data_IF_790892140216
#
_entry.id   IF_790892140216
#
_cell.length_a   1.000
_cell.length_b   1.000
_cell.length_c   1.000
_cell.angle_alpha   90.00
_cell.angle_beta   90.00
_cell.angle_gamma   90.00
#
_symmetry.space_group_name_H-M   'P 1'
#
loop_
_entity.id
_entity.type
_entity.pdbx_description
1 polymer ?
#
# COMPACT_ATOMS: atom_id res chain seq x y z
N UNK A 1 -2.37 -9.40 24.25
CA UNK A 1 -1.02 -8.37 23.63
C UNK A 1 -1.54 -7.14 23.88
N UNK A 2 -1.31 -6.41 25.38
CA UNK A 2 -2.20 -5.29 26.18
C UNK A 2 -1.17 -4.78 26.60
N UNK A 3 -0.94 -3.14 26.13
CA UNK A 3 0.32 -2.39 26.56
C UNK A 3 0.45 -1.13 25.92
N UNK A 4 0.43 0.01 26.14
CA UNK A 4 0.63 1.20 25.61
C UNK A 4 2.24 1.68 25.20
N UNK A 5 2.66 0.19 24.23
CA UNK A 5 3.90 0.13 23.17
C UNK A 5 3.27 1.17 21.55
N UNK A 6 3.81 2.38 22.03
CA UNK A 6 3.45 3.46 20.90
C UNK A 6 4.34 2.63 19.78
N UNK A 7 4.12 3.16 18.54
CA UNK A 7 4.46 3.03 17.13
C UNK A 7 6.24 2.76 17.16
N UNK A 8 6.81 1.78 16.55
CA UNK A 8 8.08 2.44 16.49
C UNK A 8 8.45 1.67 15.41
N UNK A 9 9.86 1.83 14.53
CA UNK A 9 10.20 0.87 13.30
C UNK A 9 10.30 -0.19 13.48
N UNK A 10 10.49 -0.89 14.74
CA UNK A 10 10.68 -2.27 15.31
C UNK A 10 9.06 -2.76 15.37
N UNK A 11 8.67 -1.97 16.04
CA UNK A 11 7.09 -2.71 15.90
C UNK A 11 6.22 -2.91 14.70
N UNK A 12 6.40 -1.49 13.33
CA UNK A 12 5.77 -1.92 12.12
C UNK A 12 6.92 -2.98 11.63
N UNK A 13 8.16 -2.95 11.45
CA UNK A 13 9.36 -4.09 10.49
C UNK A 13 8.90 -5.29 11.77
N UNK A 14 8.18 -5.62 12.15
CA UNK A 14 7.64 -6.65 12.76
C UNK A 14 6.79 -7.46 12.16
N UNK A 15 5.84 -6.38 12.28
CA UNK A 15 3.69 -6.83 11.65
C UNK A 15 3.99 -6.69 10.10
N UNK A 16 5.28 -5.94 9.39
CA UNK A 16 5.31 -5.95 7.53
C UNK A 16 5.82 -7.37 7.75
N UNK A 17 6.94 -7.99 8.24
CA UNK A 17 7.46 -9.42 7.68
C UNK A 17 6.13 -10.49 8.32
N UNK A 18 5.78 -10.20 9.58
CA UNK A 18 4.77 -11.52 9.85
C UNK A 18 3.42 -11.34 8.56
N UNK A 19 3.36 -9.96 8.30
CA UNK A 19 2.39 -10.06 7.42
C UNK A 19 2.40 -10.40 5.87
N UNK A 20 3.53 -10.34 5.49
CA UNK A 20 3.97 -10.63 4.25
C UNK A 20 4.35 -12.55 4.28
N UNK A 21 4.94 -12.84 5.41
CA UNK A 21 5.29 -14.16 5.52
C UNK A 21 3.60 -15.21 5.39
N UNK A 22 2.41 -14.55 6.31
CA UNK A 22 1.57 -15.12 6.77
C UNK A 22 0.30 -15.57 5.82
N UNK A 23 -0.22 -16.58 5.09
CA UNK A 23 -1.31 -16.67 4.14
C UNK A 23 -2.33 -16.10 4.64
N UNK A 24 -3.08 -15.82 5.63
CA UNK A 24 -3.80 -15.11 6.19
C UNK A 24 -3.78 -13.79 6.64
N UNK A 25 -4.49 -12.87 6.79
CA UNK A 25 -4.39 -11.24 7.37
C UNK A 25 -3.82 -11.04 9.15
N UNK A 26 -3.02 -11.28 9.29
CA UNK A 26 -2.49 -10.76 10.71
C UNK A 26 -3.45 -10.25 11.56
N UNK A 27 -3.53 -10.96 13.12
CA UNK A 27 -4.76 -9.96 13.77
C UNK A 27 -4.17 -8.88 14.30
N UNK A 28 -5.18 -7.58 14.20
CA UNK A 28 -4.70 -6.34 14.17
C UNK A 28 -5.72 -6.08 15.53
N UNK A 29 -5.73 -4.98 16.14
CA UNK A 29 -6.89 -4.52 16.78
C UNK A 29 -7.40 -3.58 15.58
N UNK A 30 -9.02 -3.27 16.40
CA UNK A 30 -9.75 -2.27 15.62
C UNK A 30 -9.53 -1.18 15.06
N UNK A 31 -8.61 -0.46 15.92
CA UNK A 31 -8.40 0.91 15.83
C UNK A 31 -6.90 1.38 15.34
N UNK A 32 -6.45 0.25 14.60
CA UNK A 32 -4.97 0.20 14.34
C UNK A 32 -4.39 1.48 13.15
N UNK A 33 -5.24 1.93 12.02
CA UNK A 33 -5.07 2.64 11.46
C UNK A 33 -5.17 4.01 11.87
N UNK A 34 -6.55 3.78 12.45
CA UNK A 34 -6.54 5.49 13.34
C UNK A 34 -5.15 5.88 14.11
N UNK A 35 -4.87 5.07 15.11
CA UNK A 35 -3.81 5.50 15.81
C UNK A 35 -2.25 5.23 15.11
N UNK A 36 -2.12 4.57 14.30
CA UNK A 36 -1.10 4.87 13.35
C UNK A 36 -0.64 6.04 12.65
N UNK A 37 -2.06 6.67 12.27
CA UNK A 37 -2.91 8.26 12.14
C UNK A 37 -1.67 9.12 12.78
N UNK A 38 -2.85 8.99 14.12
CA UNK A 38 -2.07 9.70 14.87
C UNK A 38 -0.79 9.70 15.45
N UNK A 39 -0.39 8.81 15.15
CA UNK A 39 1.54 8.30 15.17
C UNK A 39 2.01 9.32 14.08
N UNK A 40 1.84 8.99 12.79
CA UNK A 40 2.14 9.75 11.95
C UNK A 40 2.30 11.66 11.72
N UNK A 41 0.45 11.85 12.34
CA UNK A 41 0.18 13.32 12.87
C UNK A 41 1.23 13.85 13.95
N UNK A 42 1.59 12.95 14.83
CA UNK A 42 2.60 13.65 16.01
C UNK A 42 3.99 13.54 15.30
N UNK A 43 4.47 12.20 14.61
CA UNK A 43 5.79 13.11 13.70
C UNK A 43 5.72 14.14 12.85
N UNK A 44 4.71 13.81 11.92
CA UNK A 44 4.67 15.18 11.23
C UNK A 44 4.63 16.94 12.04
N UNK A 45 3.85 17.13 12.68
CA UNK A 45 3.94 18.19 13.26
C UNK A 45 5.42 18.42 14.27
N UNK A 46 5.90 17.39 15.18
CA UNK A 46 7.06 16.97 15.40
C UNK A 46 8.60 17.45 14.46
N UNK A 47 8.02 17.48 13.24
CA UNK A 47 9.26 17.68 12.01
C UNK A 47 8.80 18.90 11.54
N UNK A 48 7.66 19.30 11.58
CA UNK A 48 7.54 20.90 11.14
C UNK A 48 8.18 21.99 12.01
N UNK A 49 7.50 21.41 13.36
CA UNK A 49 8.08 22.35 14.38
C UNK A 49 9.61 22.77 14.82
N UNK A 50 10.22 21.32 14.65
CA UNK A 50 11.91 21.52 14.28
C UNK A 50 11.98 22.19 13.38
N UNK A 51 11.64 21.66 12.04
CA UNK A 51 11.76 22.46 10.80
C UNK A 51 12.25 23.99 10.69
N UNK A 52 11.17 24.62 11.33
CA UNK A 52 11.06 26.09 11.46
C UNK A 52 11.95 26.45 12.58
N UNK A 53 12.03 25.82 13.53
CA UNK A 53 13.26 26.12 14.53
C UNK A 53 15.26 26.21 14.03
N UNK A 54 15.48 24.84 13.48
CA UNK A 54 16.85 24.61 13.03
C UNK A 54 16.50 23.57 11.91
N UNK A 55 16.40 24.15 10.70
CA UNK A 55 16.59 23.06 9.59
C UNK A 55 17.85 22.58 9.23
N UNK A 56 18.77 22.45 9.82
CA UNK A 56 19.67 21.96 10.13
C UNK A 56 20.12 20.51 11.21
N UNK A 57 19.56 20.83 12.19
CA UNK A 57 19.37 20.44 13.27
C UNK A 57 19.55 18.21 13.11
N UNK A 58 20.70 18.32 13.79
CA UNK A 58 20.74 16.82 13.68
C UNK A 58 19.44 15.95 14.02
N UNK A 59 17.88 16.62 15.01
CA UNK A 59 17.33 16.24 15.64
C UNK A 59 15.81 16.57 14.25
N UNK A 60 15.95 17.50 13.28
CA UNK A 60 15.28 17.56 12.08
C UNK A 60 15.31 15.93 11.07
N UNK A 61 17.10 15.98 10.83
CA UNK A 61 16.94 15.03 9.70
C UNK A 61 16.56 13.65 10.58
N UNK A 62 16.23 13.19 11.75
CA UNK A 62 16.08 11.95 12.86
C UNK A 62 14.78 12.07 12.41
N UNK A 63 13.86 13.00 12.81
CA UNK A 63 12.56 13.68 12.40
C UNK A 63 11.70 12.72 10.93
N UNK A 64 12.58 13.35 10.02
CA UNK A 64 12.52 13.27 8.54
C UNK A 64 12.20 11.96 8.41
N UNK A 65 13.71 11.09 9.07
CA UNK A 65 13.57 9.45 8.34
C UNK A 65 12.91 8.68 9.35
N UNK A 66 12.48 9.00 10.51
CA UNK A 66 11.49 8.54 11.51
C UNK A 66 9.76 8.73 10.41
N UNK A 67 9.51 10.01 10.38
CA UNK A 67 8.59 9.88 9.54
C UNK A 67 8.63 9.30 8.07
N UNK A 68 9.77 9.48 7.07
CA UNK A 68 9.05 8.65 5.99
C UNK A 68 9.47 7.18 6.39
N UNK A 69 9.94 6.38 7.26
CA UNK A 69 10.32 4.95 7.22
C UNK A 69 8.94 4.75 8.09
N UNK A 70 8.26 5.36 8.71
CA UNK A 70 6.92 5.29 9.22
C UNK A 70 5.79 5.24 8.14
N UNK A 71 6.14 6.11 6.89
CA UNK A 71 5.15 6.14 6.34
C UNK A 71 5.11 4.95 4.90
N UNK A 72 6.18 4.60 4.78
CA UNK A 72 6.71 3.62 3.75
C UNK A 72 6.49 1.92 4.48
N UNK A 73 6.44 2.16 5.98
CA UNK A 73 5.93 0.53 6.11
C UNK A 73 4.55 0.43 6.70
N UNK A 74 3.43 1.40 6.64
CA UNK A 74 2.14 1.89 6.77
C UNK A 74 1.89 1.25 5.62
N UNK A 75 2.45 2.09 4.51
CA UNK A 75 2.05 1.98 3.05
C UNK A 75 2.14 0.17 2.65
N UNK A 76 3.59 -0.40 3.36
CA UNK A 76 4.02 -1.73 2.33
C UNK A 76 2.81 -2.98 3.50
N UNK A 77 2.17 -2.41 5.12
CA UNK A 77 1.54 -3.12 5.49
C UNK A 77 0.07 -3.19 4.70
N UNK A 78 -0.63 -1.61 3.98
CA UNK A 78 -1.56 -1.90 3.26
C UNK A 78 -1.66 -2.57 2.36
N UNK A 79 -0.95 -2.17 1.15
CA UNK A 79 -0.51 -3.10 0.41
C UNK A 79 -0.33 -4.92 0.66
N UNK A 80 0.06 -5.19 1.76
CA UNK A 80 -0.20 -6.55 1.85
C UNK A 80 -1.30 -7.21 2.05
N UNK A 81 -1.75 -6.24 2.80
CA UNK A 81 -3.57 -6.64 3.30
C UNK A 81 -4.19 -6.41 2.31
N UNK A 82 -4.23 -5.60 1.48
CA UNK A 82 -5.40 -5.04 0.68
C UNK A 82 -5.19 -6.15 -0.80
N UNK A 83 -4.18 -6.75 -0.88
CA UNK A 83 -3.44 -8.01 -2.08
C UNK A 83 -4.49 -9.35 -0.96
N UNK A 84 -4.57 -9.27 0.11
CA UNK A 84 -5.22 -10.41 0.59
C UNK A 84 -6.77 -10.20 0.53
N UNK A 85 -7.14 -9.32 1.00
CA UNK A 85 -8.46 -8.63 0.62
C UNK A 85 -9.14 -8.83 -0.83
N UNK A 86 -8.55 -8.29 -1.50
CA UNK A 86 -9.11 -8.34 -3.29
C UNK A 86 -8.54 -9.75 -3.56
N UNK A 87 -7.34 -10.90 -3.16
CA UNK A 87 -8.01 -12.37 -3.35
C UNK A 87 -8.87 -13.09 -2.95
N UNK A 88 -9.17 -12.71 -1.35
CA UNK A 88 -10.37 -13.24 -0.76
C UNK A 88 -11.60 -12.90 -1.22
N UNK A 89 -11.91 -11.64 -2.06
CA UNK A 89 -13.12 -11.28 -2.90
C UNK A 89 -13.30 -11.85 -4.25
N UNK A 90 -11.97 -12.24 -4.81
CA UNK A 90 -11.74 -12.79 -5.91
C UNK A 90 -12.02 -14.47 -5.66
N UNK A 91 -11.82 -15.02 -4.63
CA UNK A 91 -12.41 -16.29 -4.31
C UNK A 91 -13.33 -16.21 -4.07
N UNK A 92 -14.18 -15.50 -3.43
CA UNK A 92 -15.80 -15.39 -2.98
C UNK A 92 -16.46 -15.07 -4.43
N UNK A 93 -16.08 -14.42 -5.02
CA UNK A 93 -16.82 -14.27 -6.40
C UNK A 93 -16.86 -15.51 -7.14
N UNK A 94 -16.26 -16.28 -6.96
CA UNK A 94 -15.78 -17.65 -7.64
C UNK A 94 -16.99 -18.70 -7.34
N UNK A 95 -17.05 -18.76 -6.12
CA UNK A 95 -18.03 -19.55 -5.36
C UNK A 95 -19.59 -19.12 -5.80
N UNK A 96 -20.35 -20.30 -5.90
CA UNK A 96 -21.29 -20.22 -6.24
C UNK A 96 -22.11 -21.01 -4.57
N UNK A 97 -21.19 -21.30 -3.87
CA UNK A 97 -22.39 -21.64 -2.84
C UNK A 97 -21.53 -21.19 -1.36
N UNK A 98 -22.54 -20.83 -0.21
CA UNK A 98 -22.30 -19.66 0.89
C UNK A 98 -22.52 -18.90 0.79
N UNK A 99 -23.01 -17.73 1.54
CA UNK A 99 -23.23 -16.24 2.24
C UNK A 99 -21.58 -15.83 1.78
N UNK A 100 -21.22 -14.91 1.12
CA UNK A 100 -19.81 -14.51 0.63
C UNK A 100 -19.43 -14.11 2.70
N UNK A 101 -18.69 -14.32 2.97
CA UNK A 101 -18.07 -13.86 4.06
C UNK A 101 -16.25 -13.17 4.03
N UNK A 102 -15.97 -12.00 4.69
CA UNK A 102 -14.58 -11.70 4.83
C UNK A 102 -13.42 -12.36 5.56
N UNK A 103 -12.48 -12.32 4.52
CA UNK A 103 -11.20 -13.03 5.77
C UNK A 103 -11.51 -12.94 7.13
N UNK A 104 -10.97 -13.74 7.89
CA UNK A 104 -10.58 -13.40 9.88
C UNK A 104 -9.65 -12.07 9.46
N UNK A 105 -10.01 -11.45 10.51
CA UNK A 105 -9.08 -10.13 10.85
C UNK A 105 -8.75 -9.22 10.00
N UNK A 106 -9.87 -8.76 9.26
CA UNK A 106 -10.23 -7.78 8.10
C UNK A 106 -10.85 -6.75 9.31
N UNK A 107 -9.67 -5.49 9.20
CA UNK A 107 -10.61 -4.45 9.44
C UNK A 107 -12.01 -3.64 9.11
N UNK A 108 -12.41 -2.88 9.60
CA UNK A 108 -13.32 -1.90 9.35
C UNK A 108 -13.35 -0.92 7.99
N UNK A 109 -11.88 -0.46 7.32
CA UNK A 109 -11.55 0.16 6.21
C UNK A 109 -11.08 -1.05 5.09
N UNK A 110 -10.73 -2.03 5.85
CA UNK A 110 -10.61 -3.21 4.29
C UNK A 110 -11.83 -3.48 4.24
N UNK A 111 -12.76 -4.34 5.15
CA UNK A 111 -14.28 -4.35 4.45
C UNK A 111 -15.00 -3.78 3.73
N UNK A 112 -14.56 -2.46 3.59
CA UNK A 112 -15.21 -1.50 2.42
C UNK A 112 -15.20 -2.22 1.40
N UNK A 113 -13.61 -2.29 0.89
CA UNK A 113 -12.92 -2.70 0.14
C UNK A 113 -13.17 -4.55 -0.39
N UNK A 114 -13.33 -4.74 0.96
CA UNK A 114 -13.72 -6.28 0.50
C UNK A 114 -15.30 -6.49 -0.01
N UNK A 115 -16.13 -5.62 -0.03
CA UNK A 115 -17.53 -5.87 0.12
C UNK A 115 -17.86 -4.75 -1.36
N UNK A 116 -17.03 -4.18 -1.76
CA UNK A 116 -17.27 -3.10 -3.26
C UNK A 116 -16.34 -3.99 -4.16
N UNK A 117 -15.25 -4.27 -3.63
CA UNK A 117 -14.51 -5.14 -5.40
C UNK A 117 -15.30 -6.92 -5.24
N UNK A 118 -16.04 -7.39 -4.33
CA UNK A 118 -16.88 -8.51 -4.22
C UNK A 118 -17.80 -8.35 -5.27
N UNK A 119 -18.43 -6.96 -5.04
CA UNK A 119 -19.60 -6.82 -5.96
C UNK A 119 -19.12 -6.23 -7.39
N UNK A 120 -18.50 -5.50 -7.73
CA UNK A 120 -18.13 -5.25 -9.19
C UNK A 120 -17.49 -6.84 -9.57
N UNK A 121 -16.47 -7.94 -8.96
CA UNK A 121 -16.44 -9.12 -9.45
C UNK A 121 -17.56 -9.79 -9.96
N UNK A 122 -18.83 -9.70 -9.01
CA UNK A 122 -19.97 -10.29 -8.92
C UNK A 122 -20.54 -9.86 -10.14
N UNK A 123 -20.59 -8.65 -10.53
CA UNK A 123 -21.63 -8.05 -11.25
C UNK A 123 -20.78 -8.26 -12.92
N UNK A 124 -19.56 -8.06 -12.16
CA UNK A 124 -18.46 -8.25 -13.82
C UNK A 124 -18.68 -9.56 -14.70
N UNK A 125 -18.59 -10.57 -13.41
CA UNK A 125 -18.87 -12.31 -13.91
C UNK A 125 -20.25 -12.66 -13.86
N UNK A 126 -21.16 -11.84 -13.48
CA UNK A 126 -22.80 -12.00 -14.60
C UNK A 126 -22.68 -11.76 -15.51
N UNK A 127 -22.26 -10.48 -16.10
CA UNK A 127 -22.45 -9.99 -17.66
C UNK A 127 -21.71 -11.32 -18.54
N UNK A 128 -20.61 -11.43 -18.10
CA UNK A 128 -19.88 -11.96 -19.22
C UNK A 128 -20.39 -13.54 -18.90
N UNK A 129 -20.54 -14.33 -18.04
CA UNK A 129 -21.15 -15.74 -18.02
C UNK A 129 -22.81 -15.48 -18.64
N UNK A 130 -23.28 -14.59 -18.39
CA UNK A 130 -24.57 -14.72 -18.98
C UNK A 130 -24.57 -14.59 -20.33
N UNK A 131 -23.58 -14.47 -20.95
CA UNK A 131 -23.21 -13.87 -22.28
C UNK A 131 -22.85 -14.99 -23.00
N UNK A 132 -22.17 -15.94 -22.15
CA UNK A 132 -21.74 -17.52 -22.73
C UNK A 132 -22.46 -18.83 -22.55
N UNK A 133 -23.17 -18.52 -21.57
CA UNK A 133 -24.22 -19.46 -21.23
C UNK A 133 -25.21 -20.04 -22.46
N UNK A 134 -25.09 -21.22 -22.65
CA UNK A 134 -25.75 -21.76 -24.02
C UNK A 134 -27.58 -21.56 -24.19
N UNK A 135 -28.15 -21.03 -25.43
CA UNK A 135 -29.27 -20.11 -25.66
C UNK A 135 -29.11 -19.00 -24.59
N UNK A 136 -28.10 -17.94 -24.62
CA UNK A 136 -28.13 -16.51 -24.38
C UNK A 136 -27.81 -15.91 -25.54
N UNK A 137 -28.62 -14.96 -25.60
CA UNK A 137 -28.29 -13.92 -26.55
C UNK A 137 -27.19 -13.29 -26.77
N UNK A 138 -26.18 -12.68 -27.39
CA UNK A 138 -24.86 -12.06 -26.90
C UNK A 138 -25.50 -10.50 -26.62
N UNK A 139 -25.00 -10.00 -25.88
CA UNK A 139 -25.93 -8.23 -26.49
C UNK A 139 -25.02 -7.40 -27.62
N UNK A 140 -25.77 -6.79 -28.23
CA UNK A 140 -25.29 -6.01 -29.52
C UNK A 140 -23.95 -5.17 -28.99
N UNK A 141 -22.72 -6.04 -29.55
CA UNK A 141 -21.86 -4.95 -29.43
C UNK A 141 -21.86 -3.82 -30.19
N UNK A 142 -21.83 -2.65 -30.07
CA UNK A 142 -21.56 -1.48 -30.71
C UNK A 142 -20.76 -1.86 -31.80
N UNK A 143 -21.29 -1.47 -32.96
CA UNK A 143 -21.13 -1.49 -34.15
C UNK A 143 -19.36 -1.08 -34.50
N UNK A 144 -18.83 -2.06 -34.46
CA UNK A 144 -16.94 -2.01 -35.02
C UNK A 144 -17.34 -1.32 -36.58
N UNK A 145 -16.83 -0.11 -36.47
CA UNK A 145 -17.13 0.72 -37.93
C UNK A 145 -16.35 0.18 -39.06
N UNK A 146 -17.03 -0.92 -39.85
CA UNK A 146 -15.80 -1.63 -41.01
C UNK A 146 -15.29 -0.49 -41.71
N UNK A 147 -14.50 -0.61 -41.79
CA UNK A 147 -13.52 -0.08 -42.72
C UNK A 147 -13.46 -1.34 -43.77
N UNK A 148 -13.82 -0.80 -44.85
CA UNK A 148 -13.90 -1.68 -46.26
C UNK A 148 -12.24 -1.80 -46.50
N UNK A 149 -12.36 -3.45 -46.51
CA UNK A 149 -11.20 -3.85 -47.14
C UNK A 149 -11.37 -3.33 -49.07
N UNK A 150 -10.14 -2.26 -49.49
CA UNK A 150 -10.03 -2.63 -51.18
C UNK A 150 -9.29 -3.52 -51.79
N UNK A 151 -9.53 -3.84 -52.90
CA UNK A 151 -9.38 -5.36 -53.21
C UNK A 151 -8.03 -5.28 -53.78
N UNK A 152 -7.44 -6.34 -53.39
CA UNK A 152 -6.15 -6.46 -53.93
C UNK A 152 -6.36 -8.34 -54.51
N UNK A 153 -6.23 -8.59 -55.96
CA UNK A 153 -6.18 -9.27 -56.31
C UNK A 153 -5.22 -9.95 -57.09
N UNK A 154 -4.19 -11.40 -56.61
CA UNK A 154 -3.06 -12.26 -57.40
C UNK A 154 -2.32 -12.87 -56.27
N UNK A 155 -2.73 -14.15 -56.41
CA UNK A 155 -2.82 -14.57 -57.88
C UNK A 155 -2.80 -16.28 -57.37
N UNK A 156 -2.96 -17.34 -58.41
CA UNK A 156 -3.40 -18.86 -58.29
C UNK A 156 -1.84 -19.37 -57.89
N UNK A 157 -1.71 -20.06 -57.29
CA UNK A 157 -0.56 -21.35 -57.26
C UNK A 157 -0.64 -22.62 -56.45
N UNK A 158 -0.32 -23.71 -57.44
CA UNK A 158 -0.66 -25.09 -56.93
C UNK A 158 0.58 -25.90 -55.26
N UNK A 159 0.63 -26.50 -54.72
CA UNK A 159 -0.74 -27.77 -54.75
C UNK A 159 0.18 -28.90 -53.96
N UNK A 160 -0.62 -28.96 -52.78
CA UNK A 160 -0.12 -30.29 -51.99
C UNK A 160 -0.14 -30.61 -50.44
N UNK A 161 -0.64 -31.11 -49.84
CA UNK A 161 -1.41 -32.82 -49.64
C UNK A 161 -0.26 -33.52 -48.85
N UNK A 162 -0.77 -33.97 -47.69
CA UNK A 162 -0.39 -34.58 -46.23
C UNK A 162 -0.42 -33.57 -45.39
N UNK A 163 -1.38 -33.85 -44.02
CA UNK A 163 -1.76 -35.23 -43.30
C UNK A 163 -0.94 -35.81 -42.40
N UNK A 164 -0.90 -36.30 -41.05
CA UNK A 164 -0.68 -37.14 -40.03
C UNK A 164 -0.32 -35.90 -38.71
N UNK A 165 -1.45 -35.94 -37.81
CA UNK A 165 -1.14 -36.05 -36.50
C UNK A 165 -1.16 -37.59 -36.21
N UNK A 166 -0.60 -38.53 -35.11
CA UNK A 166 -0.51 -37.35 -33.29
C UNK A 166 1.47 -37.47 -33.28
N UNK A 167 2.02 -37.33 -31.98
CA UNK A 167 1.14 -37.81 -30.57
C UNK A 167 2.04 -36.65 -29.64
N UNK A 168 1.39 -36.68 -28.55
CA UNK A 168 1.07 -37.07 -26.67
C UNK A 168 2.35 -38.52 -26.81
N UNK A 169 2.84 -38.32 -25.72
CA UNK A 169 3.21 -37.35 -24.09
C UNK A 169 4.56 -37.47 -23.43
N UNK A 170 4.97 -37.56 -22.06
CA UNK A 170 3.90 -37.00 -21.17
C UNK A 170 5.01 -36.03 -20.50
N UNK A 171 4.22 -35.59 -19.21
CA UNK A 171 4.98 -34.66 -18.18
C UNK A 171 5.71 -35.51 -17.02
N UNK A 172 6.74 -35.26 -16.57
CA UNK A 172 7.36 -36.44 -15.62
C UNK A 172 7.67 -36.16 -13.78
N UNK A 173 6.66 -36.66 -13.16
CA UNK A 173 6.37 -36.03 -11.69
C UNK A 173 7.53 -36.65 -11.33
N UNK A 174 8.60 -36.01 -10.48
CA UNK A 174 9.55 -37.16 -9.09
C UNK A 174 9.33 -35.56 -7.95
N UNK A 175 8.81 -36.73 -6.88
CA UNK A 175 8.62 -36.60 -5.62
C UNK A 175 10.10 -37.17 -4.95
N UNK A 176 10.45 -36.72 -3.50
CA UNK A 176 11.53 -37.24 -3.03
C UNK A 176 12.15 -38.16 -2.25
N UNK A 177 12.93 -38.76 -2.28
CA UNK A 177 13.41 -40.24 -1.15
C UNK A 177 13.99 -39.32 -0.17
N UNK A 178 14.17 -39.84 1.25
CA UNK A 178 15.15 -40.00 2.47
C UNK A 178 16.40 -40.82 1.89
N UNK A 179 17.27 -40.64 2.50
CA UNK A 179 17.79 -41.48 3.47
C UNK A 179 18.96 -40.24 4.22
N UNK A 180 19.18 -40.93 5.70
CA UNK A 180 20.28 -40.42 6.56
C UNK A 180 21.35 -40.98 6.82
N UNK A 181 22.59 -40.32 7.40
CA UNK A 181 23.53 -40.84 8.30
C UNK A 181 24.30 -39.75 8.62
N UNK A 182 25.09 -39.00 9.79
CA UNK A 182 25.00 -39.88 11.09
C UNK A 182 26.49 -39.14 11.65
N UNK A 183 26.37 -39.14 13.09
CA UNK A 183 27.44 -38.66 14.05
C UNK A 183 28.55 -37.91 13.66
N UNK A 184 28.59 -36.64 14.30
CA UNK A 184 29.98 -36.15 15.44
C UNK A 184 29.79 -34.90 16.57
N UNK A 185 29.19 -35.59 17.77
CA UNK A 185 30.45 -35.39 18.58
C UNK A 185 30.89 -34.43 19.04
N UNK A 186 30.82 -33.62 19.96
CA UNK A 186 31.17 -32.17 20.73
C UNK A 186 30.77 -31.84 21.92
N UNK A 187 31.47 -31.62 22.88
CA UNK A 187 31.61 -31.24 24.44
C UNK A 187 32.47 -29.99 24.37
N UNK A 188 32.72 -29.12 25.07
CA UNK A 188 32.40 -28.58 26.50
C UNK A 188 31.17 -27.41 26.78
N UNK A 189 30.67 -26.98 27.12
CA UNK A 189 30.98 -27.32 28.98
C UNK A 189 30.19 -26.48 29.92
N UNK A 190 29.32 -27.47 31.46
CA UNK A 190 28.15 -26.78 31.85
C UNK A 190 29.38 -25.66 33.20
N UNK A 191 28.86 -24.53 33.23
CA UNK A 191 29.29 -23.57 34.36
C UNK A 191 27.86 -23.59 35.60
N UNK A 192 27.86 -24.15 36.74
CA UNK A 192 27.03 -23.80 38.08
C UNK A 192 26.93 -21.86 38.63
N UNK A 193 25.71 -21.86 39.02
CA UNK A 193 25.81 -20.83 40.13
C UNK A 193 24.70 -20.69 41.13
N UNK A 194 24.56 -21.30 42.17
CA UNK A 194 23.78 -21.54 42.99
C UNK A 194 23.36 -20.29 44.34
N UNK A 195 22.27 -20.20 44.90
CA UNK A 195 21.35 -19.13 45.78
C UNK A 195 22.67 -18.28 46.43
N UNK A 196 22.09 -17.60 47.12
CA UNK A 196 20.35 -17.21 47.82
C UNK A 196 20.52 -15.58 48.72
N UNK A 197 19.06 -15.45 49.24
CA UNK A 197 18.77 -14.05 50.17
C UNK A 197 18.69 -14.60 51.47
N UNK A 198 19.08 -13.06 52.38
CA UNK A 198 18.03 -12.92 53.04
C UNK A 198 18.25 -10.91 53.33
N UNK A 199 17.73 -10.34 53.42
CA UNK A 199 17.14 -8.74 53.68
C UNK A 199 18.20 -8.90 55.33
N UNK A 200 17.33 -7.70 56.00
CA UNK A 200 15.99 -6.86 56.09
C UNK A 200 16.89 -5.33 56.96
N UNK A 201 16.17 -4.18 56.65
CA UNK A 201 14.59 -3.84 57.32
C UNK A 201 14.71 -2.80 57.06
N UNK A 202 13.60 -1.45 57.16
CA UNK A 202 13.30 -0.04 57.40
C UNK A 202 14.00 1.13 57.19
N UNK A 203 13.09 1.96 57.19
CA UNK A 203 11.86 2.75 57.64
C UNK A 203 11.72 3.86 56.55
N UNK A 204 11.00 4.66 56.40
CA UNK A 204 9.98 5.36 57.54
C UNK A 204 8.51 5.88 56.54
N UNK A 205 7.67 6.91 57.14
CA UNK A 205 6.69 7.77 55.85
C UNK A 205 6.50 9.18 57.12
N UNK A 206 6.13 9.83 56.15
CA UNK A 206 5.18 10.89 56.77
C UNK A 206 4.32 11.34 55.41
N UNK A 207 3.24 11.65 56.33
CA UNK A 207 1.74 12.73 55.40
C UNK A 207 1.37 13.57 54.42
N UNK A 208 0.55 13.57 53.26
CA UNK A 208 -0.18 14.81 53.16
C UNK A 208 0.25 16.29 52.85
N UNK A 209 0.25 16.54 51.36
CA UNK A 209 0.15 18.11 50.88
C UNK A 209 -0.73 17.95 50.30
N UNK A 210 -1.44 19.23 50.44
CA UNK A 210 -2.69 19.74 49.85
C UNK A 210 -2.96 20.07 48.30
N UNK A 211 -3.37 19.44 47.40
CA UNK A 211 -3.91 20.37 45.83
C UNK A 211 -4.54 21.33 46.11
N UNK A 212 -4.49 23.01 45.87
CA UNK A 212 -4.73 23.79 45.50
C UNK A 212 -5.96 23.73 44.51
N UNK A 213 -7.10 23.85 44.17
CA UNK A 213 -7.70 23.67 43.04
C UNK A 213 -7.64 25.05 41.98
N UNK A 214 -6.97 25.00 40.66
CA UNK A 214 -6.95 25.67 40.19
C UNK A 214 -8.18 25.53 39.26
N UNK A 215 -9.42 26.15 39.25
CA UNK A 215 -10.36 26.16 38.06
C UNK A 215 -9.98 26.79 36.94
N UNK A 216 -10.42 26.19 35.46
CA UNK A 216 -10.39 26.71 34.50
C UNK A 216 -10.30 27.79 33.91
N UNK A 217 -9.20 28.04 33.03
CA UNK A 217 -8.87 29.50 32.13
C UNK A 217 -9.21 28.27 30.57
N UNK A 218 -10.30 28.79 30.10
CA UNK A 218 -10.12 28.39 28.23
C UNK A 218 -9.71 29.08 27.75
N UNK A 219 -8.59 28.35 26.47
CA UNK A 219 -7.54 29.60 25.82
C UNK A 219 -7.73 28.42 25.15
N UNK A 220 -8.27 28.03 24.00
CA UNK A 220 -8.24 27.16 22.63
C UNK A 220 -7.32 27.71 22.08
N UNK A 221 -5.75 27.22 21.80
CA UNK A 221 -4.54 27.18 21.16
C UNK A 221 -5.15 26.45 19.99
N UNK A 222 -5.70 27.08 19.19
CA UNK A 222 -6.28 26.42 17.72
C UNK A 222 -5.00 26.86 16.54
N UNK A 223 -3.90 26.25 16.73
CA UNK A 223 -2.77 26.91 16.23
C UNK A 223 -2.46 26.44 14.41
N UNK A 224 -3.45 25.86 13.96
CA UNK A 224 -3.34 25.52 12.60
C UNK A 224 -2.50 24.40 12.71
N UNK A 225 -3.17 22.84 12.05
CA UNK A 225 -2.29 21.72 12.06
C UNK A 225 -2.40 22.86 10.10
N UNK A 226 -1.43 22.77 9.53
CA UNK A 226 -1.27 22.76 7.94
C UNK A 226 -1.84 21.59 7.29
N UNK A 227 -3.17 21.75 6.85
CA UNK A 227 -3.57 20.76 5.81
C UNK A 227 -2.57 21.16 4.98
N UNK A 228 -1.50 20.24 4.26
CA UNK A 228 -0.78 20.27 2.60
C UNK A 228 -2.25 20.30 1.98
N UNK A 229 -2.23 21.89 1.48
CA UNK A 229 -3.32 22.32 -0.24
C UNK A 229 -2.52 22.14 -1.05
N UNK A 230 -3.20 20.72 -1.82
CA UNK A 230 -2.84 20.00 -2.96
C UNK A 230 -3.22 20.63 -3.73
N UNK A 231 -2.34 21.06 -5.06
CA UNK A 231 -2.94 22.04 -6.29
C UNK A 231 -2.42 21.04 -7.07
N UNK A 232 -3.24 20.88 -7.87
CA UNK A 232 -3.24 20.16 -9.64
C UNK A 232 -2.39 21.42 -10.07
N UNK A 233 -1.27 20.58 -11.13
CA UNK A 233 -0.25 21.38 -11.62
C UNK A 233 0.12 20.38 -12.61
N UNK A 234 -0.14 21.31 -14.17
CA UNK A 234 0.31 20.91 -15.47
C UNK A 234 2.32 20.84 -15.49
N UNK A 235 3.04 20.21 -15.85
CA UNK A 235 4.30 20.26 -15.48
C UNK A 235 4.96 20.39 -17.27
N UNK A 236 5.59 22.13 -16.99
CA UNK A 236 5.79 22.73 -18.84
C UNK A 236 7.33 22.43 -19.06
N UNK A 237 8.29 21.44 -18.08
CA UNK A 237 9.29 21.40 -18.28
C UNK A 237 9.70 20.14 -17.31
N UNK A 238 10.62 18.74 -17.47
CA UNK A 238 11.06 18.04 -16.33
C UNK A 238 11.63 18.80 -14.94
N UNK A 239 10.96 18.11 -14.02
CA UNK A 239 10.87 18.60 -12.45
C UNK A 239 11.72 17.47 -12.37
N UNK A 240 13.00 17.72 -11.74
CA UNK A 240 13.67 16.55 -10.77
C UNK A 240 13.43 16.39 -9.73
N UNK A 241 13.66 14.82 -9.21
CA UNK A 241 13.07 14.52 -8.17
C UNK A 241 13.82 15.36 -6.78
N UNK A 242 12.11 15.94 -5.83
CA UNK A 242 12.49 16.54 -4.83
C UNK A 242 11.70 16.40 -4.10
N UNK A 243 12.06 16.51 -2.35
CA UNK A 243 11.57 16.26 -1.21
C UNK A 243 10.08 17.55 -1.03
N UNK A 244 9.09 17.18 -0.75
CA UNK A 244 7.96 17.76 -0.24
C UNK A 244 8.22 18.37 0.76
N UNK A 245 7.22 19.42 1.75
CA UNK A 245 7.39 19.89 3.12
C UNK A 245 6.71 18.51 4.16
N UNK A 246 5.89 18.04 3.20
CA UNK A 246 5.45 16.26 3.35
C UNK A 246 6.39 14.78 3.44
N UNK A 247 7.48 15.34 3.30
CA UNK A 247 8.55 14.59 2.82
C UNK A 247 8.26 13.43 1.95
N UNK A 248 7.08 13.62 1.14
CA UNK A 248 6.79 12.89 -0.34
C UNK A 248 7.88 12.93 -1.04
N UNK A 249 8.63 12.05 -1.95
CA UNK A 249 9.72 12.76 -2.88
C UNK A 249 8.79 12.63 -4.58
N UNK A 250 8.52 13.85 -5.10
CA UNK A 250 8.19 14.42 -6.24
C UNK A 250 9.23 14.25 -7.32
N UNK A 251 8.99 14.05 -8.44
CA UNK A 251 8.68 14.68 -9.99
C UNK A 251 7.92 14.11 -10.59
N UNK A 252 8.00 15.09 -11.35
CA UNK A 252 7.31 15.18 -12.70
C UNK A 252 7.70 15.14 -14.31
N UNK A 253 7.33 14.66 -15.17
CA UNK A 253 7.85 15.02 -16.49
C UNK A 253 7.41 15.84 -17.58
N UNK A 254 7.74 16.32 -18.55
CA UNK A 254 7.19 17.30 -19.51
C UNK A 254 5.96 17.13 -19.71
N UNK A 255 4.72 17.86 -19.78
CA UNK A 255 3.88 17.48 -20.11
C UNK A 255 2.63 16.25 -19.16
N UNK A 256 3.38 16.22 -18.02
CA UNK A 256 2.53 15.55 -16.93
C UNK A 256 1.73 16.09 -15.80
N UNK A 257 0.86 15.59 -15.34
CA UNK A 257 -0.16 16.10 -14.21
C UNK A 257 -0.54 15.94 -13.42
N UNK A 258 -0.38 15.98 -12.47
CA UNK A 258 -0.14 15.63 -11.04
C UNK A 258 -0.58 16.54 -9.68
N UNK A 259 0.05 16.33 -8.49
CA UNK A 259 -0.90 17.23 -7.05
C UNK A 259 0.56 17.43 -6.29
N UNK A 260 0.92 18.61 -6.27
CA UNK A 260 1.89 19.21 -5.70
C UNK A 260 1.47 19.90 -4.43
N UNK A 261 2.07 19.76 -3.47
CA UNK A 261 1.80 20.68 -1.88
C UNK A 261 1.92 22.11 -2.69
N UNK A 262 0.87 22.98 -1.97
CA UNK A 262 1.24 24.56 -2.35
C UNK A 262 1.83 25.07 -2.45
N UNK A 263 2.80 25.25 -1.28
CA UNK A 263 4.29 25.93 -1.46
C UNK A 263 5.49 25.88 -2.32
N UNK A 264 4.80 24.30 -3.06
CA UNK A 264 5.94 24.17 -3.90
C UNK A 264 5.79 24.42 -5.27
N UNK A 265 4.45 23.94 -5.18
CA UNK A 265 3.31 24.57 -6.72
C UNK A 265 3.48 25.98 -6.99
N UNK A 266 3.50 27.03 -5.78
CA UNK A 266 4.14 28.38 -6.09
C UNK A 266 5.08 28.64 -6.35
N UNK A 267 6.43 27.75 -5.94
CA UNK A 267 7.65 28.34 -6.22
C UNK A 267 8.17 27.69 -7.44
N UNK A 268 7.44 26.34 -8.07
CA UNK A 268 7.86 25.81 -9.33
C UNK A 268 7.03 26.97 -10.65
N UNK A 269 5.81 27.31 -10.12
CA UNK A 269 5.00 28.23 -11.31
C UNK A 269 5.63 29.26 -11.27
N UNK A 270 6.09 29.94 -10.27
CA UNK A 270 7.00 31.40 -10.62
C UNK A 270 8.20 30.96 -11.09
N UNK A 271 8.99 29.60 -10.80
CA UNK A 271 9.70 29.52 -11.83
C UNK A 271 9.79 29.08 -13.32
N UNK A 272 8.50 29.32 -13.73
CA UNK A 272 7.55 28.83 -14.82
C UNK A 272 7.94 27.16 -15.14
N UNK A 273 8.13 26.62 -14.28
CA UNK A 273 8.16 24.76 -14.84
C UNK A 273 7.18 24.55 -14.28
N UNK A 274 6.19 24.84 -14.01
CA UNK A 274 4.66 24.11 -13.79
C UNK A 274 3.70 25.03 -14.44
N UNK A 275 2.15 25.09 -14.45
CA UNK A 275 1.31 25.90 -13.96
C UNK A 275 0.26 24.84 -13.18
N UNK A 276 -0.18 25.68 -12.81
CA UNK A 276 -1.66 25.55 -11.57
C UNK A 276 -2.88 25.47 -12.60
N UNK A 277 -3.43 24.19 -12.52
CA UNK A 277 -4.77 24.42 -12.92
C UNK A 277 -5.93 24.45 -12.05
N UNK A 278 -7.28 25.25 -12.30
CA UNK A 278 -7.75 25.46 -11.86
C UNK A 278 -8.87 24.03 -11.42
N UNK A 279 -9.32 24.29 -10.13
CA UNK A 279 -10.24 23.19 -9.23
C UNK A 279 -10.97 23.09 -10.78
N UNK A 280 -11.30 21.45 -10.55
CA UNK A 280 -12.50 21.16 -11.74
C UNK A 280 -12.10 20.95 -13.02
N UNK A 281 -10.62 20.96 -12.89
CA UNK A 281 -9.63 20.70 -14.41
C UNK A 281 -9.45 19.15 -14.26
N UNK A 282 -10.43 18.13 -14.62
CA UNK A 282 -9.72 16.59 -14.60
C UNK A 282 -8.91 16.58 -15.79
N UNK A 283 -7.96 15.82 -15.43
CA UNK A 283 -6.99 15.50 -15.97
C UNK A 283 -7.69 14.83 -17.17
N UNK A 284 -6.96 14.96 -18.80
CA UNK A 284 -7.29 14.16 -20.16
C UNK A 284 -6.57 12.72 -19.76
N UNK A 285 -8.07 11.92 -20.31
CA UNK A 285 -7.37 10.43 -19.87
C UNK A 285 -5.68 10.04 -20.99
N UNK A 286 -4.93 10.07 -20.47
CA UNK A 286 -3.52 9.44 -20.85
C UNK A 286 -3.74 8.70 -22.03
N UNK A 287 -3.97 9.50 -23.25
CA UNK A 287 -3.50 8.98 -24.45
C UNK A 287 -2.14 7.96 -24.72
N UNK A 288 -1.98 6.92 -24.91
CA UNK A 288 -0.86 5.96 -25.10
C UNK A 288 0.47 6.44 -26.47
N UNK A 289 1.77 6.21 -25.68
CA UNK A 289 2.60 7.47 -26.45
C UNK A 289 2.86 6.49 -28.16
N UNK A 290 3.30 7.68 -28.54
CA UNK A 290 3.01 6.66 -30.51
C UNK A 290 3.73 6.01 -30.37
N UNK A 291 3.80 4.66 -31.19
CA UNK A 291 4.65 3.93 -31.21
C UNK A 291 5.85 4.43 -32.21
N UNK A 292 7.36 3.98 -32.14
CA UNK A 292 8.01 4.13 -32.91
C UNK A 292 8.39 3.83 -33.99
N UNK A 293 7.78 4.58 -35.00
CA UNK A 293 8.38 4.11 -36.30
C UNK A 293 9.75 3.29 -36.86
N UNK A 294 9.85 1.78 -36.93
CA UNK A 294 11.22 1.18 -37.90
C UNK A 294 11.57 2.26 -38.46
N UNK A 295 13.00 1.35 -38.95
CA UNK A 295 13.92 2.47 -39.68
C UNK A 295 13.54 1.13 -41.26
#
# INVERSE_FOLDING_TARGET
MDGEEGFTYASLRRLERTENTSPRLTKLEGRFWERLGDHLGRLRSAFQDQQEEDPTSRRTVVLADELRNTLRLAESIWSLREKKVVQAALAAARKSEGPPHPPEHTLPEERSLYEEVLAVLKERRGDVLLQVRPGARPKPVPDAEKEKPEAAQVGAGMAGAGAARPAETPFATAAPAETGRTHATGRPGARQVPAGPPGPEREEAPQEAQAPPHQGRGGVGSARQEEVELRLVEALEDVPLFAGPDLVDYRMSKGEIGNLPRRAAEILAQQGRVRILPEGTSPPRQEAPPTPKAP
#
